data_IF_996723350807
#
_entry.id   IF_996723350807
#
_cell.length_a   1.000
_cell.length_b   1.000
_cell.length_c   1.000
_cell.angle_alpha   90.00
_cell.angle_beta   90.00
_cell.angle_gamma   90.00
#
_symmetry.space_group_name_H-M   'P 1'
#
loop_
_entity.id
_entity.type
_entity.pdbx_description
1 polymer ?
#
# COMPACT_ATOMS: atom_id res chain seq x y z
N UNK A 1 1.61 -35.48 -29.74
CA UNK A 1 0.91 -33.81 -29.22
C UNK A 1 -0.08 -34.21 -27.90
N UNK A 2 0.82 -33.90 -27.49
CA UNK A 2 0.24 -33.55 -26.01
C UNK A 2 -0.14 -32.08 -25.36
N UNK A 3 -1.71 -32.19 -25.51
CA UNK A 3 -2.43 -31.10 -24.82
C UNK A 3 -2.43 -30.76 -23.34
N UNK A 4 -1.23 -29.72 -23.08
CA UNK A 4 -1.09 -29.15 -21.81
C UNK A 4 -2.40 -28.10 -21.40
N UNK A 5 -2.85 -28.88 -20.86
CA UNK A 5 -4.06 -28.52 -20.14
C UNK A 5 -3.70 -27.39 -19.50
N UNK A 6 -3.83 -25.99 -19.35
CA UNK A 6 -3.38 -24.74 -18.41
C UNK A 6 -4.69 -24.86 -17.54
N UNK A 7 -4.59 -25.22 -16.49
CA UNK A 7 -5.81 -25.02 -15.95
C UNK A 7 -5.68 -23.90 -14.91
N UNK A 8 -6.52 -22.90 -15.06
CA UNK A 8 -6.52 -21.86 -14.80
C UNK A 8 -6.96 -21.66 -13.71
N UNK A 9 -7.03 -21.75 -12.50
CA UNK A 9 -7.70 -21.67 -11.08
C UNK A 9 -8.45 -20.51 -11.15
N UNK A 10 -9.47 -20.15 -11.62
CA UNK A 10 -10.47 -19.23 -11.07
C UNK A 10 -10.60 -18.84 -10.00
N UNK A 11 -9.67 -18.71 -8.93
CA UNK A 11 -10.22 -17.96 -7.39
C UNK A 11 -11.23 -17.74 -8.04
N UNK A 12 -12.61 -17.74 -7.83
CA UNK A 12 -13.99 -17.38 -7.61
C UNK A 12 -13.27 -16.90 -6.41
N UNK A 13 -13.33 -15.23 -5.94
CA UNK A 13 -12.95 -14.86 -4.67
C UNK A 13 -14.61 -14.63 -4.55
N UNK A 14 -15.46 -14.72 -3.77
CA UNK A 14 -16.66 -14.29 -3.77
C UNK A 14 -16.68 -12.88 -3.50
N UNK A 15 -17.02 -12.11 -3.93
CA UNK A 15 -17.18 -10.79 -3.39
C UNK A 15 -18.01 -10.13 -3.05
N UNK A 16 -17.64 -9.71 -1.71
CA UNK A 16 -18.22 -8.93 -0.54
C UNK A 16 -19.81 -8.31 -1.12
N UNK A 17 -20.55 -8.44 -0.78
CA UNK A 17 -21.78 -7.60 -1.49
C UNK A 17 -21.78 -6.87 -1.16
N UNK A 18 -20.77 -6.19 0.13
CA UNK A 18 -21.15 -5.06 1.03
C UNK A 18 -19.83 -4.32 1.12
N UNK A 19 -20.20 -3.09 1.22
CA UNK A 19 -19.22 -2.04 0.60
C UNK A 19 -19.08 -0.37 1.59
N UNK A 20 -18.05 -0.28 2.06
CA UNK A 20 -17.77 0.91 2.90
C UNK A 20 -16.87 2.14 1.67
N UNK A 21 -17.40 3.26 1.54
CA UNK A 21 -16.21 4.19 1.19
C UNK A 21 -15.54 4.96 2.32
N UNK A 22 -14.59 4.90 1.82
CA UNK A 22 -13.28 6.00 2.85
C UNK A 22 -12.67 7.01 1.73
N UNK A 23 -12.32 7.89 1.72
CA UNK A 23 -11.86 9.39 1.83
C UNK A 23 -10.04 8.93 1.73
N UNK A 24 -9.05 8.69 0.36
CA UNK A 24 -8.03 8.54 0.36
C UNK A 24 -7.21 9.55 -0.24
N UNK A 25 -5.68 10.18 -0.22
CA UNK A 25 -5.45 10.58 -1.59
C UNK A 25 -5.59 9.76 -3.02
N UNK A 26 -5.64 10.57 -3.76
CA UNK A 26 -5.74 10.23 -5.40
C UNK A 26 -4.61 9.02 -5.61
N UNK A 27 -3.54 9.26 -5.37
CA UNK A 27 -2.33 8.37 -5.49
C UNK A 27 -2.40 7.20 -4.58
N UNK A 28 -2.75 7.36 -3.64
CA UNK A 28 -3.10 5.97 -2.61
C UNK A 28 -4.43 5.43 -3.09
N UNK A 29 -5.01 5.66 -3.76
CA UNK A 29 -6.35 4.78 -3.98
C UNK A 29 -6.28 4.48 -5.12
N UNK A 30 -4.88 4.84 -6.11
CA UNK A 30 -4.57 4.35 -7.17
C UNK A 30 -3.72 2.60 -6.95
N UNK A 31 -3.15 3.33 -6.15
CA UNK A 31 -2.27 1.82 -5.80
C UNK A 31 -2.86 1.00 -4.92
N UNK A 32 -3.96 1.75 -3.78
CA UNK A 32 -4.73 0.62 -3.20
C UNK A 32 -5.90 -0.27 -4.20
N UNK A 33 -6.03 0.37 -5.33
CA UNK A 33 -7.12 -0.21 -5.96
C UNK A 33 -5.88 -1.30 -7.11
N UNK A 34 -4.84 -0.72 -7.52
CA UNK A 34 -3.95 -1.86 -8.08
C UNK A 34 -3.39 -2.81 -7.60
N UNK A 35 -3.54 -3.18 -6.20
CA UNK A 35 -2.84 -4.31 -5.09
C UNK A 35 -4.03 -4.71 -5.04
N UNK A 36 -5.24 -4.62 -4.55
CA UNK A 36 -6.43 -4.99 -3.95
C UNK A 36 -7.55 -5.06 -4.50
N UNK A 37 -7.37 -4.47 -5.93
CA UNK A 37 -8.39 -4.45 -6.26
C UNK A 37 -9.45 -3.31 -6.32
N UNK A 38 -10.76 -3.14 -6.90
CA UNK A 38 -12.14 -2.27 -6.57
C UNK A 38 -13.38 -3.32 -7.00
N UNK A 39 -14.04 -3.00 -5.87
CA UNK A 39 -13.75 -2.42 -4.44
C UNK A 39 -12.19 -2.96 -3.87
N UNK A 40 -11.60 -2.47 -3.13
CA UNK A 40 -10.28 -3.10 -2.09
C UNK A 40 -11.13 -4.21 -1.40
N UNK A 41 -10.53 -5.06 -1.33
CA UNK A 41 -10.63 -6.53 -1.18
C UNK A 41 -9.43 -6.76 -0.42
N UNK A 42 -9.06 -6.90 1.23
CA UNK A 42 -7.74 -7.49 1.66
C UNK A 42 -7.78 -8.97 1.63
N UNK A 43 -7.31 -10.10 1.68
CA UNK A 43 -6.76 -10.80 1.46
C UNK A 43 -7.55 -12.09 3.02
N UNK A 44 -7.80 -13.27 3.04
CA UNK A 44 -8.81 -13.66 3.73
C UNK A 44 -7.80 -14.12 4.89
N UNK A 45 -8.03 -13.33 6.36
CA UNK A 45 -7.69 -14.01 7.55
C UNK A 45 -6.01 -12.82 7.73
N UNK A 46 -6.63 -11.99 6.87
CA UNK A 46 -5.28 -10.55 6.93
C UNK A 46 -5.46 -9.60 8.17
N UNK A 47 -4.29 -8.96 8.54
CA UNK A 47 -4.22 -8.04 9.48
C UNK A 47 -5.49 -6.71 9.04
N UNK A 48 -5.59 -6.48 7.48
CA UNK A 48 -6.62 -5.33 7.14
C UNK A 48 -8.01 -5.98 7.18
N UNK A 49 -8.13 -7.55 6.83
CA UNK A 49 -9.52 -7.61 7.34
C UNK A 49 -10.15 -7.73 8.84
N UNK A 50 -9.11 -8.17 9.68
CA UNK A 50 -8.95 -8.14 11.05
C UNK A 50 -9.58 -6.69 11.31
N UNK A 51 -8.58 -5.43 11.09
CA UNK A 51 -8.95 -3.88 11.51
C UNK A 51 -10.19 -3.37 10.69
N UNK A 52 -11.14 -3.88 9.94
CA UNK A 52 -12.06 -3.86 9.32
C UNK A 52 -13.45 -4.40 9.99
N UNK A 53 -13.36 -5.50 10.21
CA UNK A 53 -13.63 -6.32 11.13
C UNK A 53 -13.81 -5.19 12.62
N UNK A 54 -12.98 -4.88 13.35
CA UNK A 54 -12.30 -4.24 14.41
C UNK A 54 -13.72 -3.19 14.56
N UNK A 55 -13.63 -2.06 13.38
CA UNK A 55 -14.54 -0.99 13.71
C UNK A 55 -16.02 -1.11 12.75
N UNK A 56 -16.79 -2.59 12.22
CA UNK A 56 -17.57 -2.54 12.01
C UNK A 56 -19.01 -2.36 13.31
N UNK A 57 -19.64 -1.66 12.78
CA UNK A 57 -21.06 -1.30 14.04
C UNK A 57 -22.31 -2.37 13.11
N UNK A 58 -23.35 -2.22 14.06
CA UNK A 58 -24.48 -2.24 13.77
C UNK A 58 -25.20 -1.21 13.18
N UNK A 59 -25.88 -0.84 11.94
CA UNK A 59 -26.66 0.31 11.56
C UNK A 59 -27.46 0.64 12.69
N UNK A 60 -27.15 2.34 12.89
CA UNK A 60 -28.42 2.54 13.45
C UNK A 60 -29.58 2.50 12.97
N UNK A 61 -31.25 2.87 13.28
CA UNK A 61 -32.03 2.94 12.58
C UNK A 61 -32.16 4.45 12.16
N UNK A 62 -32.93 4.47 10.88
CA UNK A 62 -32.49 5.86 9.84
C UNK A 62 -31.30 6.22 9.22
N UNK A 63 -30.14 5.39 10.04
CA UNK A 63 -29.24 5.39 9.04
C UNK A 63 -28.80 5.32 7.46
N UNK A 64 -28.77 5.39 6.90
CA UNK A 64 -28.40 5.72 5.07
C UNK A 64 -27.28 4.65 4.82
N UNK A 65 -27.70 3.04 3.92
CA UNK A 65 -26.26 2.81 3.61
C UNK A 65 -24.91 3.82 2.84
N UNK A 66 -23.75 3.63 2.90
CA UNK A 66 -22.96 4.33 2.72
C UNK A 66 -23.33 4.33 1.10
N UNK A 67 -23.20 5.30 0.45
CA UNK A 67 -23.44 5.42 -1.33
C UNK A 67 -21.79 6.24 -1.91
N UNK A 68 -22.05 5.43 -2.93
CA UNK A 68 -20.66 5.76 -3.70
C UNK A 68 -20.72 7.52 -3.89
N UNK A 69 -19.49 8.48 -3.52
CA UNK A 69 -19.11 9.48 -3.99
C UNK A 69 -18.17 9.69 -4.85
N UNK A 70 -18.01 10.90 -5.28
CA UNK A 70 -16.68 11.38 -6.09
C UNK A 70 -15.17 11.30 -4.82
N UNK A 71 -14.22 10.76 -5.46
CA UNK A 71 -13.04 10.96 -4.91
C UNK A 71 -13.01 10.21 -3.42
N UNK A 72 -14.41 9.03 -3.57
CA UNK A 72 -14.06 8.27 -2.11
C UNK A 72 -14.26 6.68 -2.57
N UNK A 73 -13.26 5.65 -2.26
CA UNK A 73 -12.72 4.52 -2.34
C UNK A 73 -13.59 3.53 -1.79
N UNK A 74 -13.90 2.70 -2.87
CA UNK A 74 -14.73 1.37 -2.33
C UNK A 74 -14.02 0.36 -1.42
N UNK A 75 -14.34 0.04 -0.24
CA UNK A 75 -13.75 -1.12 0.62
C UNK A 75 -14.73 -2.44 0.75
N UNK A 76 -14.41 -3.79 0.47
CA UNK A 76 -15.42 -4.21 0.82
C UNK A 76 -15.36 -4.85 2.40
N UNK A 77 -16.29 -5.27 2.93
CA UNK A 77 -16.55 -5.56 4.78
C UNK A 77 -15.92 -7.32 4.21
N UNK A 78 -15.22 -7.78 5.23
CA UNK A 78 -14.48 -8.95 4.44
C UNK A 78 -16.36 -9.89 5.56
N UNK A 79 -16.18 -11.34 5.17
CA UNK A 79 -17.65 -11.78 5.88
C UNK A 79 -16.26 -12.27 7.37
N UNK A 80 -17.39 -12.29 8.24
CA UNK A 80 -16.63 -12.76 9.87
C UNK A 80 -18.17 -13.34 10.34
N UNK A 81 -17.94 -14.87 10.99
CA UNK A 81 -18.67 -15.21 11.70
C UNK A 81 -19.17 -14.64 12.74
N UNK A 82 -18.65 -13.39 13.58
CA UNK A 82 -18.96 -12.95 14.62
C UNK A 82 -19.60 -11.49 14.13
N UNK A 83 -19.70 -10.97 12.68
CA UNK A 83 -19.82 -9.87 12.41
C UNK A 83 -20.84 -10.25 11.29
N UNK A 84 -21.79 -10.71 11.12
CA UNK A 84 -21.96 -10.78 9.64
C UNK A 84 -22.45 -9.53 8.67
N UNK A 85 -22.09 -9.71 7.80
CA UNK A 85 -21.84 -8.36 7.04
C UNK A 85 -23.57 -7.68 6.80
N UNK A 86 -24.58 -8.79 6.29
CA UNK A 86 -25.74 -8.24 7.02
C UNK A 86 -26.36 -7.71 7.81
N UNK A 87 -25.75 -7.26 8.82
CA UNK A 87 -26.25 -6.69 10.25
C UNK A 87 -25.20 -5.67 10.99
N UNK A 88 -23.37 -6.19 10.45
CA UNK A 88 -22.58 -5.20 10.65
C UNK A 88 -21.80 -4.83 9.07
N UNK A 89 -22.83 -3.22 8.87
CA UNK A 89 -22.12 -2.92 7.89
C UNK A 89 -21.99 -1.40 8.17
N UNK A 90 -22.24 -1.12 9.33
CA UNK A 90 -21.86 0.83 9.52
C UNK A 90 -20.70 0.61 10.15
N UNK A 91 -19.79 1.31 9.53
CA UNK A 91 -18.43 2.06 9.97
C UNK A 91 -18.79 3.55 10.23
N UNK A 92 -18.07 4.13 11.03
CA UNK A 92 -18.30 5.44 11.54
C UNK A 92 -17.19 6.34 11.19
N UNK A 93 -17.47 7.73 10.84
CA UNK A 93 -16.56 8.33 10.52
C UNK A 93 -15.16 8.15 10.91
N UNK A 94 -14.82 8.30 12.23
CA UNK A 94 -13.66 8.07 12.97
C UNK A 94 -13.27 6.45 12.39
N UNK A 95 -14.25 5.37 12.29
CA UNK A 95 -13.85 4.17 11.89
C UNK A 95 -13.14 4.25 10.14
N UNK A 96 -14.04 5.19 9.30
CA UNK A 96 -13.47 5.10 8.20
C UNK A 96 -11.90 5.98 8.38
N UNK A 97 -11.64 6.82 8.77
CA UNK A 97 -10.43 7.33 9.17
C UNK A 97 -9.49 5.95 9.50
N UNK A 98 -9.78 5.34 10.39
CA UNK A 98 -8.62 4.01 11.18
C UNK A 98 -8.59 3.78 10.00
N UNK A 99 -9.63 2.99 8.91
CA UNK A 99 -9.14 2.20 7.72
C UNK A 99 -8.36 3.07 6.65
N UNK A 100 -8.57 4.29 6.61
CA UNK A 100 -7.91 4.96 6.11
C UNK A 100 -6.38 5.36 5.58
N UNK A 101 -6.35 5.24 7.21
CA UNK A 101 -4.63 5.07 8.34
C UNK A 101 -4.16 4.36 7.98
N UNK A 102 -4.45 2.87 7.71
CA UNK A 102 -4.09 1.75 7.55
C UNK A 102 -3.53 1.64 6.54
N UNK A 103 -4.63 2.36 5.20
CA UNK A 103 -4.06 1.33 3.77
C UNK A 103 -3.01 3.03 3.96
N UNK A 104 -3.08 4.13 4.13
CA UNK A 104 -1.91 4.72 4.30
C UNK A 104 -0.25 4.22 4.86
N UNK A 105 -0.93 3.51 5.80
CA UNK A 105 0.45 3.12 6.36
C UNK A 105 1.26 2.12 5.84
N UNK A 106 0.61 1.04 4.60
CA UNK A 106 0.42 -0.15 4.16
C UNK A 106 1.23 0.20 2.85
N UNK A 107 0.53 1.88 2.12
CA UNK A 107 1.35 2.78 1.19
C UNK A 107 2.78 2.49 1.64
N UNK A 108 3.19 3.36 2.64
CA UNK A 108 4.51 3.78 3.36
C UNK A 108 5.14 2.69 2.88
N UNK A 109 4.64 1.63 3.79
CA UNK A 109 5.63 0.37 4.13
C UNK A 109 5.86 0.25 2.58
N UNK A 110 5.71 -0.47 1.62
CA UNK A 110 5.56 -0.72 0.42
C UNK A 110 6.68 0.46 -0.23
N UNK A 111 6.31 1.61 -0.17
CA UNK A 111 6.94 2.94 -0.89
C UNK A 111 8.39 2.51 -0.51
N UNK A 112 8.54 2.78 0.99
CA UNK A 112 10.03 3.28 1.66
C UNK A 112 10.42 1.59 1.21
N UNK A 113 9.97 0.78 1.57
CA UNK A 113 10.73 -0.97 1.59
C UNK A 113 11.18 -0.91 -0.04
N UNK A 114 10.01 -0.63 -1.33
CA UNK A 114 10.87 -0.92 -2.64
C UNK A 114 11.87 0.16 -3.16
N UNK A 115 11.30 1.36 -3.10
CA UNK A 115 11.96 2.49 -3.87
C UNK A 115 13.39 2.51 -2.87
N UNK A 116 14.16 2.60 -1.58
CA UNK A 116 15.28 2.04 -1.53
C UNK A 116 16.35 1.23 -2.27
N UNK A 117 15.24 0.48 -2.80
CA UNK A 117 16.40 -0.61 -3.11
C UNK A 117 16.18 -0.64 -4.76
N UNK A 118 15.44 0.46 -5.25
CA UNK A 118 15.75 0.98 -6.49
C UNK A 118 16.84 2.47 -6.53
N UNK A 119 16.60 3.28 -5.73
CA UNK A 119 17.68 4.45 -4.88
C UNK A 119 18.81 4.15 -4.89
N UNK A 120 19.89 3.72 -5.60
CA UNK A 120 21.46 3.29 -5.30
C UNK A 120 21.90 5.38 -5.19
N UNK A 121 21.25 6.25 -5.58
CA UNK A 121 22.37 7.33 -6.17
C UNK A 121 21.13 8.54 -5.78
N UNK A 122 21.38 10.02 -5.49
CA UNK A 122 20.39 11.04 -5.95
C UNK A 122 19.82 11.27 -7.07
N UNK A 123 20.86 11.00 -8.21
CA UNK A 123 20.77 11.46 -9.46
C UNK A 123 19.80 10.47 -10.05
N UNK A 124 19.28 9.79 -9.85
CA UNK A 124 18.45 8.49 -9.68
C UNK A 124 17.03 8.77 -9.53
N UNK A 125 16.69 9.51 -8.88
CA UNK A 125 15.54 9.37 -7.83
C UNK A 125 14.33 9.65 -8.82
N UNK A 126 14.63 10.56 -9.48
CA UNK A 126 13.65 10.83 -10.34
C UNK A 126 13.17 9.48 -11.14
N UNK A 127 13.89 8.98 -12.20
CA UNK A 127 13.66 7.60 -12.64
C UNK A 127 13.16 6.89 -12.05
N UNK A 128 13.34 6.68 -10.92
CA UNK A 128 13.47 5.49 -10.03
C UNK A 128 11.39 5.83 -9.43
N UNK A 129 11.00 7.51 -9.36
CA UNK A 129 9.98 7.58 -9.11
C UNK A 129 8.96 7.70 -10.37
N UNK A 130 9.07 7.64 -11.67
CA UNK A 130 8.57 7.29 -12.61
C UNK A 130 7.97 5.89 -12.81
N UNK A 131 9.39 5.17 -12.48
CA UNK A 131 9.44 3.50 -12.78
C UNK A 131 8.33 2.91 -11.56
N UNK A 132 8.77 3.48 -10.80
CA UNK A 132 7.52 2.80 -9.58
C UNK A 132 5.87 3.46 -9.37
N UNK A 133 5.89 4.70 -9.98
CA UNK A 133 4.39 5.24 -10.26
C UNK A 133 3.88 3.97 -11.19
N UNK A 134 4.60 3.84 -12.33
CA UNK A 134 3.94 2.92 -13.75
C UNK A 134 4.29 1.55 -12.93
N UNK A 135 4.92 1.29 -11.72
CA UNK A 135 5.00 -0.44 -11.56
C UNK A 135 3.76 -1.16 -10.72
N UNK A 136 3.13 0.52 -9.99
CA UNK A 136 1.73 0.29 -8.93
C UNK A 136 0.65 1.01 -9.42
N UNK A 137 0.70 1.31 -10.53
CA UNK A 137 -0.87 1.79 -11.27
C UNK A 137 -0.89 2.90 -11.12
N UNK A 138 -0.24 3.87 -10.61
CA UNK A 138 0.09 5.54 -10.14
C UNK A 138 -0.27 6.23 -11.44
N UNK A 139 -0.93 7.28 -11.73
CA UNK A 139 -0.55 7.86 -12.43
C UNK A 139 0.85 9.10 -12.46
N UNK A 140 1.41 8.87 -13.49
CA UNK A 140 3.10 9.80 -13.29
C UNK A 140 2.58 10.95 -13.47
N UNK A 141 1.56 11.71 -12.96
CA UNK A 141 1.17 13.12 -12.77
C UNK A 141 1.92 12.96 -10.77
N UNK A 142 1.37 12.09 -10.35
CA UNK A 142 2.17 11.87 -8.84
C UNK A 142 3.57 11.72 -8.68
N UNK A 143 4.38 11.65 -9.60
CA UNK A 143 5.88 10.64 -9.39
C UNK A 143 6.69 12.04 -8.82
N UNK A 144 6.61 13.56 -8.89
CA UNK A 144 7.00 14.26 -7.98
C UNK A 144 6.74 14.33 -6.39
N UNK A 145 5.51 13.47 -6.55
CA UNK A 145 4.92 13.65 -5.04
C UNK A 145 5.30 12.57 -4.16
N UNK A 146 5.63 11.60 -5.18
CA UNK A 146 6.43 9.95 -4.98
C UNK A 146 7.35 10.53 -4.40
N UNK A 147 7.76 11.25 -4.89
CA UNK A 147 9.70 11.64 -4.71
C UNK A 147 10.01 12.35 -3.70
N UNK A 148 9.20 13.26 -3.26
CA UNK A 148 9.18 14.20 -2.06
C UNK A 148 9.01 13.57 -0.89
N UNK A 149 7.68 12.78 -0.96
CA UNK A 149 7.24 11.38 0.78
C UNK A 149 9.17 10.93 0.92
N UNK A 150 9.34 10.46 -0.10
CA UNK A 150 10.41 9.45 -0.02
C UNK A 150 11.60 10.27 0.87
N UNK A 151 11.88 11.43 0.26
CA UNK A 151 13.17 12.02 0.86
C UNK A 151 12.76 13.09 1.91
N UNK A 152 11.39 13.23 2.38
CA UNK A 152 11.01 13.80 3.61
C UNK A 152 11.66 12.75 4.95
N UNK A 153 11.43 11.59 4.47
CA UNK A 153 11.12 10.35 5.40
C UNK A 153 12.51 9.98 4.81
N UNK A 154 13.49 9.68 4.36
CA UNK A 154 14.79 9.80 4.28
C UNK A 154 15.42 10.71 5.48
N UNK A 155 15.25 12.01 5.17
CA UNK A 155 15.72 13.06 5.97
C UNK A 155 15.22 12.74 7.71
N UNK A 156 14.07 12.58 8.05
CA UNK A 156 13.83 12.01 8.99
C UNK A 156 14.57 10.92 9.74
N UNK A 157 14.62 9.87 8.65
CA UNK A 157 15.38 8.50 9.25
C UNK A 157 17.09 8.65 9.60
N UNK A 158 17.15 9.42 8.67
CA UNK A 158 18.57 10.32 8.87
C UNK A 158 19.01 10.90 10.07
N UNK A 159 17.99 12.14 10.03
CA UNK A 159 17.95 12.74 11.79
C UNK A 159 17.64 11.53 13.00
N UNK A 160 17.49 10.38 12.88
CA UNK A 160 17.24 9.46 14.04
C UNK A 160 18.55 8.32 13.92
N UNK A 161 19.61 8.88 13.25
CA UNK A 161 20.69 8.19 12.96
C UNK A 161 20.49 6.75 12.05
N UNK A 162 19.37 6.48 11.40
CA UNK A 162 19.07 5.93 10.17
C UNK A 162 19.47 6.01 8.81
N UNK A 163 20.49 5.66 8.27
CA UNK A 163 20.76 6.02 6.73
C UNK A 163 20.32 5.20 5.90
N UNK A 164 19.42 5.67 5.26
CA UNK A 164 18.95 5.08 3.88
C UNK A 164 19.65 4.54 2.72
N UNK A 165 20.48 5.38 2.93
CA UNK A 165 21.42 5.49 1.02
C UNK A 165 22.13 4.42 1.16
N UNK A 166 22.45 2.96 0.01
CA UNK A 166 23.15 2.22 -0.30
C UNK A 166 24.54 2.96 -0.05
N UNK A 167 25.07 2.54 1.03
CA UNK A 167 26.75 2.36 1.03
C UNK A 167 27.23 1.62 0.64
N UNK A 168 28.26 1.96 -0.92
CA UNK A 168 28.83 1.39 -1.49
C UNK A 168 30.47 0.67 -0.47
N UNK A 169 29.78 -0.27 -0.02
CA UNK A 169 31.09 -1.09 0.53
C UNK A 169 32.34 -1.29 -0.12
N UNK A 170 32.21 -1.06 -1.51
CA UNK A 170 33.35 -1.75 -2.12
C UNK A 170 34.51 -0.86 -2.54
N UNK A 171 34.40 0.70 -2.04
CA UNK A 171 35.46 1.31 -2.62
C UNK A 171 36.91 1.37 -1.56
N UNK A 172 36.61 0.57 -0.33
CA UNK A 172 37.88 0.98 0.65
C UNK A 172 38.86 -0.24 0.95
N UNK A 173 38.65 -1.55 0.35
CA UNK A 173 39.56 -2.44 0.77
C UNK A 173 40.85 -2.78 0.08
N UNK A 174 41.03 -1.57 -1.08
CA UNK A 174 42.17 -1.97 -1.89
C UNK A 174 42.96 -1.14 -1.91
N UNK A 175 43.24 -0.17 -0.70
CA UNK A 175 44.37 0.54 -0.47
C UNK A 175 45.29 -0.10 1.00
N UNK A 176 45.16 -0.71 1.10
CA UNK A 176 45.81 -1.09 2.39
C UNK A 176 46.83 -2.43 2.28
N UNK A 177 47.49 -2.24 1.16
CA UNK A 177 48.88 -3.12 1.04
C UNK A 177 49.97 -3.05 0.08
N UNK A 178 50.70 -1.53 0.32
CA UNK A 178 51.85 -1.48 -0.08
C UNK A 178 53.13 -0.61 0.46
N UNK A 179 53.52 -1.59 1.55
CA UNK A 179 54.87 -0.94 1.97
C UNK A 179 55.64 -1.69 1.63
N UNK A 180 56.64 -1.78 0.73
CA UNK A 180 57.65 -2.15 1.20
C UNK A 180 58.85 -2.17 1.63
N UNK A 181 58.89 -3.18 2.67
CA UNK A 181 60.44 -3.00 3.86
C UNK A 181 61.63 -3.23 2.82
N UNK A 182 62.13 -1.89 3.24
CA UNK A 182 63.41 -2.14 3.20
C UNK A 182 64.14 -0.67 3.74
#
# INVERSE_FOLDING_TARGET
>A
MEFLYLCTVFTVFSMSKYVIYVKLKPFIAQWAVHHFGSPIEFPPQSVGNARIVAVLKRRPEGIVPDVAADGMTPVCIPYSKQKDPENWNYVTPSGKRFIAEYIEALFKDNLYGEFKEMCSEDSKLQTAAYTWCEMHGISIDYADTIRQRFYRERERLLATGVDLRKRNRNKNEGKSRKNPIF
#
